data_IF_990621189461
#
_entry.id   IF_990621189461
#
_cell.length_a   1.000
_cell.length_b   1.000
_cell.length_c   1.000
_cell.angle_alpha   90.00
_cell.angle_beta   90.00
_cell.angle_gamma   90.00
#
_symmetry.space_group_name_H-M   'P 1'
#
loop_
_entity.id
_entity.type
_entity.pdbx_description
1 polymer ?
#
# COMPACT_ATOMS: atom_id res chain seq x y z
N UNK A 1 -76.93 -38.11 -36.72
CA UNK A 1 -76.58 -39.57 -37.35
C UNK A 1 -75.41 -39.20 -36.07
N UNK A 2 -75.61 -40.94 -35.69
CA UNK A 2 -74.32 -40.96 -34.34
C UNK A 2 -72.70 -41.19 -35.15
N UNK A 3 -72.29 -40.81 -33.76
CA UNK A 3 -71.27 -41.75 -33.36
C UNK A 3 -70.50 -41.20 -31.76
N UNK A 4 -69.94 -41.94 -31.28
CA UNK A 4 -69.87 -41.72 -29.61
C UNK A 4 -68.39 -41.86 -29.32
N UNK A 5 -67.46 -42.15 -28.44
CA UNK A 5 -66.56 -41.14 -27.99
C UNK A 5 -64.88 -41.60 -28.39
N UNK A 6 -64.63 -41.09 -27.90
CA UNK A 6 -63.02 -41.52 -27.37
C UNK A 6 -62.41 -40.60 -26.19
N UNK A 7 -62.14 -41.67 -25.15
CA UNK A 7 -61.69 -41.19 -23.86
C UNK A 7 -60.11 -40.99 -24.19
N UNK A 8 -59.47 -40.05 -24.09
CA UNK A 8 -57.76 -39.73 -23.84
C UNK A 8 -57.67 -39.32 -22.32
N UNK A 9 -56.32 -39.95 -21.80
CA UNK A 9 -56.02 -39.56 -20.51
C UNK A 9 -55.49 -37.85 -19.84
N UNK A 10 -56.08 -37.86 -18.66
CA UNK A 10 -55.48 -36.35 -17.91
C UNK A 10 -53.49 -37.06 -17.86
N UNK A 11 -52.81 -35.93 -17.87
CA UNK A 11 -51.96 -35.66 -17.39
C UNK A 11 -51.94 -34.04 -16.83
N UNK A 12 -52.07 -34.11 -15.78
CA UNK A 12 -51.82 -32.52 -14.88
C UNK A 12 -50.27 -32.17 -15.03
N UNK A 13 -49.30 -30.93 -16.17
CA UNK A 13 -48.69 -30.41 -15.55
C UNK A 13 -49.00 -29.13 -14.89
N UNK A 14 -48.62 -29.21 -13.51
CA UNK A 14 -48.89 -27.94 -12.91
C UNK A 14 -47.88 -26.68 -13.59
N UNK A 15 -48.33 -25.23 -13.71
CA UNK A 15 -47.20 -24.30 -14.10
C UNK A 15 -46.85 -23.82 -12.34
N UNK A 16 -45.83 -23.93 -12.65
CA UNK A 16 -45.04 -23.19 -11.02
C UNK A 16 -44.49 -21.68 -11.37
N UNK A 17 -46.01 -20.71 -11.08
CA UNK A 17 -45.31 -19.46 -11.57
C UNK A 17 -45.04 -19.10 -9.82
N UNK A 18 -44.79 -18.00 -9.59
CA UNK A 18 -44.30 -17.18 -8.86
C UNK A 18 -43.47 -17.67 -7.58
N UNK A 19 -42.23 -16.72 -7.71
CA UNK A 19 -41.91 -16.46 -6.16
C UNK A 19 -39.85 -15.73 -6.93
N UNK A 20 -40.13 -14.68 -7.51
CA UNK A 20 -39.18 -13.94 -7.50
C UNK A 20 -39.31 -13.00 -6.94
N UNK A 21 -39.22 -12.62 -5.49
CA UNK A 21 -38.97 -12.17 -4.69
C UNK A 21 -37.22 -11.45 -4.80
N UNK A 22 -37.95 -9.57 -4.91
CA UNK A 22 -36.97 -8.95 -5.16
C UNK A 22 -35.40 -8.95 -4.61
N UNK A 23 -34.13 -9.54 -4.95
CA UNK A 23 -33.29 -10.10 -4.47
C UNK A 23 -32.30 -8.22 -4.87
N UNK A 24 -32.55 -7.60 -4.78
CA UNK A 24 -31.71 -6.04 -4.93
C UNK A 24 -30.84 -6.33 -4.32
N UNK A 25 -29.37 -6.61 -4.10
CA UNK A 25 -28.21 -6.41 -2.81
C UNK A 25 -28.04 -4.51 -3.16
N UNK A 26 -28.38 -3.85 -1.90
CA UNK A 26 -28.51 -2.90 -1.72
C UNK A 26 -26.60 -2.88 -1.34
N UNK A 27 -26.20 -2.42 -2.17
CA UNK A 27 -24.27 -2.30 -2.67
C UNK A 27 -24.37 -0.95 -1.50
N UNK A 28 -24.59 -1.37 -0.05
CA UNK A 28 -23.89 -0.55 0.79
C UNK A 28 -22.33 -0.86 0.34
N UNK A 29 -22.03 0.52 -0.29
CA UNK A 29 -20.41 0.61 -0.05
C UNK A 29 -19.71 0.74 1.30
N UNK A 30 -19.42 -0.51 2.28
CA UNK A 30 -18.63 -0.52 3.44
C UNK A 30 -17.35 0.04 2.92
N UNK A 31 -16.92 1.14 2.49
CA UNK A 31 -16.00 1.75 2.76
C UNK A 31 -15.12 1.09 4.41
N UNK A 32 -14.57 -0.15 3.88
CA UNK A 32 -14.05 -0.23 5.48
C UNK A 32 -12.56 0.49 5.58
N UNK A 33 -13.02 1.03 6.72
CA UNK A 33 -12.46 2.20 7.47
C UNK A 33 -11.35 1.33 8.42
N UNK A 34 -10.20 1.27 8.03
CA UNK A 34 -9.62 0.37 8.69
C UNK A 34 -9.16 0.69 9.99
N UNK A 35 -9.56 -0.70 11.06
CA UNK A 35 -9.65 -0.10 12.53
C UNK A 35 -7.83 0.14 12.76
N UNK A 36 -7.93 1.23 13.37
CA UNK A 36 -6.56 1.97 13.50
C UNK A 36 -5.70 0.50 14.72
N UNK A 37 -5.02 0.32 13.81
CA UNK A 37 -4.00 -1.04 14.79
C UNK A 37 -3.14 0.44 15.64
N UNK A 38 -3.25 0.45 16.84
CA UNK A 38 -2.85 1.29 18.15
C UNK A 38 -1.42 1.04 17.67
N UNK A 39 -0.76 0.03 17.25
CA UNK A 39 0.75 -0.30 17.20
C UNK A 39 1.27 0.01 15.69
N UNK A 40 0.79 -0.19 14.85
CA UNK A 40 1.03 0.51 13.97
C UNK A 40 0.93 2.04 13.46
N UNK A 41 0.47 2.53 14.64
CA UNK A 41 0.56 3.95 14.66
C UNK A 41 1.90 4.66 15.54
N UNK A 42 2.31 3.41 16.51
CA UNK A 42 3.34 3.91 17.40
C UNK A 42 5.50 3.84 16.87
N UNK A 43 4.75 3.14 15.37
CA UNK A 43 6.12 2.23 14.81
C UNK A 43 6.00 2.97 13.48
N UNK A 44 4.90 3.81 13.06
CA UNK A 44 4.81 4.31 11.47
C UNK A 44 6.17 5.67 11.52
N UNK A 45 6.28 6.22 12.63
CA UNK A 45 7.94 7.23 12.39
C UNK A 45 8.92 6.29 12.10
N UNK A 46 9.52 5.11 12.53
CA UNK A 46 10.56 4.76 11.95
C UNK A 46 10.73 4.17 10.54
N UNK A 47 9.48 4.19 9.78
CA UNK A 47 9.78 3.29 8.60
C UNK A 47 9.98 4.57 7.62
N UNK A 48 10.41 5.73 7.77
CA UNK A 48 10.78 6.81 7.02
C UNK A 48 10.10 6.78 5.84
N UNK A 49 11.03 6.72 4.58
CA UNK A 49 10.31 6.75 3.67
C UNK A 49 9.17 5.58 3.17
N UNK A 50 9.00 4.98 3.97
CA UNK A 50 7.78 3.77 3.70
C UNK A 50 6.70 3.82 4.53
N UNK A 51 6.67 4.97 5.45
CA UNK A 51 5.42 5.49 6.08
C UNK A 51 4.09 6.22 5.00
N UNK A 52 2.85 5.36 5.97
CA UNK A 52 1.84 5.57 5.34
C UNK A 52 1.46 6.98 5.13
N UNK A 53 0.92 7.84 3.99
CA UNK A 53 0.56 8.61 4.01
C UNK A 53 -0.25 8.86 5.23
N UNK A 54 -1.15 8.43 5.52
CA UNK A 54 -2.57 8.93 6.90
C UNK A 54 -1.74 8.52 8.06
N UNK A 55 -0.84 7.97 8.18
CA UNK A 55 -0.07 8.00 9.23
C UNK A 55 0.91 9.16 10.01
N UNK A 56 1.23 10.50 8.92
CA UNK A 56 2.02 11.46 9.01
C UNK A 56 0.36 12.85 8.81
N UNK A 57 -0.44 12.21 8.41
CA UNK A 57 -1.47 13.02 8.15
C UNK A 57 -2.62 12.28 9.04
N UNK A 58 -2.79 12.50 10.40
CA UNK A 58 -4.07 11.49 11.12
C UNK A 58 -5.44 11.96 10.95
N UNK A 59 -5.39 12.88 10.48
CA UNK A 59 -6.93 13.79 10.04
C UNK A 59 -7.50 12.75 9.03
N UNK A 60 -6.47 12.44 8.11
CA UNK A 60 -7.03 11.65 6.89
C UNK A 60 -7.57 10.06 7.20
N UNK A 61 -7.63 9.90 8.61
CA UNK A 61 -8.12 8.28 9.00
C UNK A 61 -9.78 8.39 8.98
N UNK A 62 -10.50 9.55 9.31
CA UNK A 62 -11.20 9.84 9.85
C UNK A 62 -11.86 10.46 8.51
N UNK A 63 -11.40 11.59 7.73
CA UNK A 63 -11.92 12.10 6.51
C UNK A 63 -10.35 11.83 5.55
N UNK A 64 -10.71 11.11 4.77
CA UNK A 64 -9.34 10.72 3.70
C UNK A 64 -9.84 11.96 2.52
N UNK A 65 -10.65 12.42 1.88
CA UNK A 65 -11.58 13.44 1.44
C UNK A 65 -11.40 14.61 1.74
N UNK A 66 -11.25 14.56 3.55
CA UNK A 66 -11.42 16.04 3.97
C UNK A 66 -10.33 16.99 3.47
N UNK A 67 -10.54 18.13 2.45
CA UNK A 67 -9.39 19.31 2.88
C UNK A 67 -8.80 19.97 4.01
N UNK A 68 -7.32 19.76 4.48
CA UNK A 68 -6.92 20.61 5.05
C UNK A 68 -6.71 22.02 5.07
N UNK A 69 -7.50 23.44 5.63
CA UNK A 69 -7.19 24.46 5.33
C UNK A 69 -6.08 24.81 6.49
N UNK A 70 -5.50 25.96 6.35
CA UNK A 70 -4.72 26.92 7.27
C UNK A 70 -5.99 27.57 7.68
N UNK A 71 -5.66 27.38 8.93
CA UNK A 71 -6.76 28.10 10.02
C UNK A 71 -6.33 29.79 9.74
N UNK A 72 -5.36 30.14 9.40
CA UNK A 72 -4.90 31.63 9.52
C UNK A 72 -5.21 32.24 7.97
N UNK A 73 -5.89 31.37 6.86
CA UNK A 73 -5.96 31.84 5.70
C UNK A 73 -7.59 32.01 6.20
N UNK A 74 -7.85 32.69 6.20
CA UNK A 74 -9.42 33.47 5.40
C UNK A 74 -9.85 33.08 4.83
N UNK A 75 -11.12 32.41 4.73
CA UNK A 75 -11.55 32.04 3.42
C UNK A 75 -12.09 33.21 2.32
N UNK A 76 -11.65 33.58 1.36
CA UNK A 76 -12.19 34.61 0.23
C UNK A 76 -11.38 35.67 0.48
N UNK A 77 -9.86 35.58 1.23
CA UNK A 77 -9.27 36.53 1.58
C UNK A 77 -7.72 36.62 0.25
N UNK A 78 -8.18 35.26 -0.40
CA UNK A 78 -7.00 35.35 -1.89
C UNK A 78 -7.43 34.31 -2.18
N UNK A 79 -7.62 34.88 -4.46
CA UNK A 79 -7.62 34.21 -4.89
C UNK A 79 -6.81 33.27 -5.68
N UNK A 80 -6.85 31.72 -5.68
CA UNK A 80 -5.72 30.93 -6.30
C UNK A 80 -5.58 31.29 -7.66
N UNK A 81 -4.25 31.52 -7.99
CA UNK A 81 -4.34 31.43 -9.54
C UNK A 81 -3.65 30.22 -10.34
N UNK A 82 -2.87 29.90 -9.63
CA UNK A 82 -1.90 28.79 -10.16
C UNK A 82 -1.39 27.42 -9.00
N UNK A 83 -1.73 26.16 -8.94
CA UNK A 83 -1.27 25.20 -8.45
C UNK A 83 0.08 24.41 -8.89
N UNK A 84 1.15 24.20 -8.78
CA UNK A 84 1.98 23.37 -8.53
C UNK A 84 2.52 22.55 -7.54
N UNK A 85 2.20 21.00 -8.17
CA UNK A 85 2.48 20.23 -6.53
C UNK A 85 3.57 19.13 -6.94
N UNK A 86 4.35 18.54 -6.40
CA UNK A 86 5.69 17.65 -6.90
C UNK A 86 4.54 16.55 -5.61
N UNK A 87 4.43 16.14 -6.20
CA UNK A 87 3.75 14.56 -5.82
C UNK A 87 4.59 12.88 -6.10
N UNK A 88 5.19 12.42 -4.93
CA UNK A 88 5.43 11.28 -4.83
C UNK A 88 4.38 10.33 -5.32
N UNK A 89 4.52 8.88 -5.78
CA UNK A 89 3.64 7.64 -6.03
C UNK A 89 2.86 7.07 -4.69
N UNK A 90 1.76 6.80 -4.85
CA UNK A 90 1.07 6.21 -4.30
C UNK A 90 2.01 4.69 -2.95
N UNK A 91 1.04 4.10 -2.54
CA UNK A 91 1.61 3.06 -1.94
C UNK A 91 2.22 1.74 -2.78
N UNK A 92 3.06 0.87 -2.47
CA UNK A 92 3.77 0.01 -3.40
C UNK A 92 3.99 -1.26 -2.66
N UNK A 93 4.14 -2.67 -3.80
CA UNK A 93 4.19 -3.22 -3.60
C UNK A 93 5.86 -3.34 -3.03
N UNK A 94 7.06 -4.12 -2.35
CA UNK A 94 8.57 -4.13 -2.51
C UNK A 94 8.72 -4.51 -4.18
N UNK A 95 9.97 -3.90 -4.59
CA UNK A 95 10.79 -4.48 -5.33
C UNK A 95 11.59 -5.69 -5.63
N UNK A 96 11.37 -6.49 -6.86
CA UNK A 96 11.65 -7.46 -7.00
C UNK A 96 12.80 -8.38 -6.15
N UNK A 97 14.02 -7.21 -5.79
CA UNK A 97 15.50 -7.41 -5.21
C UNK A 97 14.86 -7.32 -3.49
N UNK A 98 13.78 -6.51 -3.06
CA UNK A 98 13.38 -7.22 -1.74
C UNK A 98 12.30 -8.53 -1.51
N UNK A 99 11.84 -8.60 -2.83
CA UNK A 99 11.16 -10.11 -2.52
C UNK A 99 11.71 -11.04 -2.69
N UNK A 100 13.35 -11.22 -3.05
CA UNK A 100 14.50 -12.17 -3.64
C UNK A 100 14.55 -12.17 -1.58
N UNK A 101 14.90 -10.89 -1.10
CA UNK A 101 15.75 -10.73 0.59
C UNK A 101 14.18 -11.44 1.26
N UNK A 102 13.25 -11.24 0.79
CA UNK A 102 11.90 -11.98 1.56
C UNK A 102 12.40 -13.88 1.40
N UNK A 103 12.39 -13.97 0.89
CA UNK A 103 12.64 -15.02 0.04
C UNK A 103 13.63 -16.14 0.69
N UNK A 104 14.74 -15.15 0.59
CA UNK A 104 15.99 -15.51 1.58
C UNK A 104 15.92 -16.05 2.82
N UNK A 105 15.09 -14.83 3.19
CA UNK A 105 14.75 -15.11 4.96
C UNK A 105 13.78 -16.08 5.13
N UNK A 106 12.64 -16.13 4.14
CA UNK A 106 11.64 -17.57 4.40
C UNK A 106 12.50 -18.92 4.55
N UNK A 107 13.36 -18.85 3.57
CA UNK A 107 13.98 -19.99 3.27
C UNK A 107 14.92 -20.42 4.10
N UNK A 108 15.56 -19.57 4.88
CA UNK A 108 16.54 -19.81 5.86
C UNK A 108 15.19 -20.43 7.48
N UNK A 109 14.13 -19.13 7.49
CA UNK A 109 13.79 -20.00 8.19
C UNK A 109 12.46 -21.40 8.23
N UNK A 110 12.45 -21.54 7.06
CA UNK A 110 11.76 -23.36 6.66
C UNK A 110 13.14 -24.31 7.24
N UNK A 111 14.38 -23.50 6.71
CA UNK A 111 16.00 -24.72 7.02
C UNK A 111 16.01 -25.05 8.52
N UNK A 112 15.33 -23.76 9.05
CA UNK A 112 16.00 -24.23 11.08
C UNK A 112 15.71 -25.58 11.49
N UNK A 113 16.29 -26.59 11.75
CA UNK A 113 15.66 -27.60 12.36
C UNK A 113 14.38 -27.92 13.58
N UNK A 114 13.89 -28.72 13.89
CA UNK A 114 13.10 -28.66 14.89
C UNK A 114 14.10 -28.15 15.72
N UNK A 115 13.62 -27.18 16.66
CA UNK A 115 14.09 -26.50 18.13
C UNK A 115 14.55 -27.81 18.88
N UNK A 116 15.20 -27.64 19.56
CA UNK A 116 15.54 -28.83 20.52
C UNK A 116 14.44 -28.14 21.94
N UNK A 117 13.39 -28.70 21.97
CA UNK A 117 12.65 -27.95 22.94
C UNK A 117 12.96 -28.17 24.44
N UNK A 118 13.74 -28.13 24.86
CA UNK A 118 14.17 -27.62 26.35
C UNK A 118 12.64 -27.32 27.11
N UNK A 119 12.49 -28.62 28.12
CA UNK A 119 10.82 -28.30 28.66
C UNK A 119 11.29 -26.75 29.85
N UNK A 120 10.68 -25.98 29.60
CA UNK A 120 10.08 -24.88 30.45
C UNK A 120 10.28 -23.70 29.78
N UNK A 121 8.99 -23.07 28.80
CA UNK A 121 8.27 -22.00 28.67
C UNK A 121 7.24 -21.76 27.87
N UNK A 122 5.91 -22.16 28.50
CA UNK A 122 4.57 -22.35 27.54
C UNK A 122 4.16 -20.93 27.07
N UNK A 123 4.93 -20.04 26.90
CA UNK A 123 4.46 -18.31 27.00
C UNK A 123 4.61 -17.51 25.53
N UNK A 124 5.93 -18.18 24.64
CA UNK A 124 6.05 -17.71 23.50
C UNK A 124 5.50 -18.62 22.37
N UNK A 125 4.94 -18.39 21.32
CA UNK A 125 4.89 -19.47 20.27
C UNK A 125 6.01 -18.95 19.30
N UNK A 126 6.68 -20.25 19.30
CA UNK A 126 7.95 -19.55 18.60
C UNK A 126 7.58 -19.24 16.80
N UNK A 127 8.52 -17.71 17.06
CA UNK A 127 8.02 -16.70 16.26
C UNK A 127 8.91 -17.24 14.89
N UNK A 128 9.74 -18.38 14.99
CA UNK A 128 10.51 -18.75 13.61
C UNK A 128 9.47 -19.68 13.49
N UNK A 129 8.78 -20.10 13.86
CA UNK A 129 7.81 -21.31 13.43
C UNK A 129 6.93 -20.50 12.65
N UNK A 130 6.43 -19.62 13.40
CA UNK A 130 4.88 -19.11 13.16
C UNK A 130 5.39 -18.17 11.26
N UNK A 131 6.70 -17.56 11.63
CA UNK A 131 7.08 -17.03 9.77
C UNK A 131 7.45 -17.90 8.91
N UNK A 132 7.81 -19.31 9.36
CA UNK A 132 8.22 -19.86 8.61
C UNK A 132 7.66 -20.98 7.58
N UNK A 133 6.26 -21.24 8.38
CA UNK A 133 5.29 -21.79 8.05
C UNK A 133 3.57 -20.28 7.90
N UNK A 134 4.12 -19.13 7.40
CA UNK A 134 3.35 -17.81 6.74
C UNK A 134 3.87 -18.07 5.10
N UNK A 135 2.79 -18.11 4.79
CA UNK A 135 2.70 -18.18 3.11
C UNK A 135 3.66 -16.94 2.36
N UNK A 136 4.41 -17.03 1.73
CA UNK A 136 5.43 -15.95 0.98
C UNK A 136 4.39 -15.91 -0.40
N UNK A 137 3.27 -14.76 -0.49
CA UNK A 137 2.57 -14.91 -1.67
C UNK A 137 3.57 -13.54 -2.26
N UNK A 138 4.37 -12.64 -2.07
CA UNK A 138 5.30 -12.08 -2.91
C UNK A 138 5.87 -12.70 -4.49
N UNK A 139 5.08 -12.32 -5.40
CA UNK A 139 6.34 -12.87 -6.93
C UNK A 139 6.79 -11.85 -7.46
N UNK A 140 7.64 -12.13 -8.45
CA UNK A 140 8.83 -11.11 -9.05
C UNK A 140 7.91 -10.01 -9.39
N UNK A 141 6.35 -10.32 -11.01
CA UNK A 141 5.89 -9.43 -11.22
C UNK A 141 5.18 -8.57 -10.50
N UNK A 142 5.08 -8.52 -9.69
CA UNK A 142 4.63 -7.05 -8.42
C UNK A 142 5.70 -5.66 -7.93
N UNK A 143 7.33 -6.76 -8.86
CA UNK A 143 8.01 -5.58 -8.38
C UNK A 143 7.83 -4.05 -8.34
N UNK A 144 7.46 -3.57 -7.11
CA UNK A 144 7.31 -2.38 -6.76
C UNK A 144 6.58 -1.60 -7.92
N UNK A 145 5.00 -2.43 -7.79
CA UNK A 145 3.33 -2.02 -8.98
C UNK A 145 3.08 -1.23 -7.89
N UNK A 146 2.21 -0.50 -8.51
CA UNK A 146 1.44 0.71 -7.65
C UNK A 146 0.12 -0.56 -7.04
N UNK A 147 0.05 -0.39 -5.67
CA UNK A 147 -1.05 -1.20 -4.93
C UNK A 147 -2.45 -0.45 -5.53
N UNK A 148 -3.67 -1.33 -5.05
CA UNK A 148 -4.53 -0.58 -4.90
C UNK A 148 -4.75 0.67 -3.96
N UNK A 149 -4.70 0.23 -2.31
CA UNK A 149 -4.05 1.77 -1.22
C UNK A 149 -3.49 2.75 -2.01
N UNK A 150 -2.70 2.79 -2.78
CA UNK A 150 -1.77 3.35 -3.35
C UNK A 150 -2.83 4.29 -4.60
N UNK A 151 -3.12 3.37 -5.63
CA UNK A 151 -4.17 4.30 -6.39
C UNK A 151 -5.38 4.91 -5.36
N UNK A 152 -6.12 4.85 -4.14
CA UNK A 152 -6.61 4.92 -3.29
C UNK A 152 -6.60 6.34 -2.88
N UNK A 153 -5.02 6.35 -2.14
CA UNK A 153 -4.55 7.65 -1.71
C UNK A 153 -4.35 8.61 -3.02
N UNK A 154 -4.13 8.93 -4.59
CA UNK A 154 -3.76 9.29 -5.38
C UNK A 154 -5.18 10.02 -5.53
N UNK A 155 -6.11 9.28 -5.70
CA UNK A 155 -7.92 9.17 -5.76
C UNK A 155 -7.94 10.77 -4.94
N UNK A 156 -7.56 10.50 -3.86
CA UNK A 156 -8.47 11.10 -2.40
C UNK A 156 -7.55 12.57 -2.59
N UNK A 157 -6.25 12.31 -2.85
CA UNK A 157 -5.39 13.31 -2.99
C UNK A 157 -5.77 14.43 -4.26
N UNK A 158 -6.66 13.84 -4.68
CA UNK A 158 -7.03 14.55 -6.40
C UNK A 158 -8.40 15.28 -5.79
N UNK A 159 -9.14 14.67 -5.00
CA UNK A 159 -10.60 15.08 -4.50
C UNK A 159 -10.43 16.47 -3.39
N UNK A 160 -8.95 16.17 -2.59
CA UNK A 160 -8.84 17.03 -1.35
C UNK A 160 -8.19 18.31 -2.08
N UNK A 161 -7.42 18.11 -3.65
CA UNK A 161 -7.04 19.94 -3.81
C UNK A 161 -8.16 20.07 -4.83
N UNK A 162 -9.10 19.42 -5.42
CA UNK A 162 -10.35 19.81 -6.04
C UNK A 162 -11.37 20.96 -5.30
N UNK A 163 -11.33 20.43 -3.93
CA UNK A 163 -12.18 20.84 -2.87
C UNK A 163 -11.28 22.10 -2.15
N UNK A 164 -10.12 22.03 -1.73
CA UNK A 164 -9.31 22.82 -1.38
C UNK A 164 -8.83 24.33 -2.51
N UNK A 165 -9.11 24.15 -3.67
CA UNK A 165 -8.81 25.21 -4.88
C UNK A 165 -10.22 24.83 -6.28
N UNK A 166 -11.16 24.82 -5.60
CA UNK A 166 -12.15 24.77 -6.77
C UNK A 166 -12.46 26.04 -7.82
N UNK A 167 -11.68 26.90 -7.70
CA UNK A 167 -11.73 27.62 -8.96
C UNK A 167 -10.58 26.98 -9.63
N UNK A 168 -9.31 26.46 -9.75
CA UNK A 168 -8.46 26.45 -9.97
C UNK A 168 -8.65 24.32 -10.61
N UNK A 169 -9.56 24.15 -10.29
CA UNK A 169 -10.29 22.55 -10.56
C UNK A 169 -11.44 22.87 -10.83
N UNK A 170 -12.10 23.66 -11.63
CA UNK A 170 -13.41 23.74 -12.61
C UNK A 170 -13.52 22.84 -13.36
N UNK A 171 -14.31 22.53 -13.90
CA UNK A 171 -14.73 21.64 -15.33
C UNK A 171 -14.22 22.15 -15.94
N UNK A 172 -14.22 23.55 -16.85
CA UNK A 172 -13.88 24.31 -17.61
C UNK A 172 -12.34 24.80 -17.41
N UNK A 173 -11.39 24.38 -16.50
CA UNK A 173 -9.84 24.26 -16.57
C UNK A 173 -9.75 22.62 -16.44
N UNK A 174 -10.16 21.67 -16.44
CA UNK A 174 -9.95 20.25 -16.41
C UNK A 174 -9.08 20.18 -17.84
N UNK A 175 -9.52 20.51 -18.68
CA UNK A 175 -8.07 20.48 -20.23
C UNK A 175 -7.07 21.22 -20.00
N UNK A 176 -7.05 22.08 -18.86
CA UNK A 176 -5.73 22.75 -18.80
C UNK A 176 -4.64 22.23 -17.37
N UNK A 177 -5.43 21.22 -16.95
CA UNK A 177 -4.06 20.10 -16.19
C UNK A 177 -3.18 19.58 -16.60
N UNK A 178 -2.01 19.93 -16.57
CA UNK A 178 -1.05 19.30 -16.85
C UNK A 178 -0.63 18.40 -15.74
N UNK A 179 -0.80 17.26 -16.18
CA UNK A 179 0.43 15.70 -15.46
C UNK A 179 1.33 15.44 -15.67
N UNK A 180 2.89 15.96 -15.52
CA UNK A 180 4.29 15.30 -15.81
C UNK A 180 4.17 14.12 -15.00
N UNK A 181 4.79 13.22 -15.57
CA UNK A 181 5.58 11.99 -14.65
C UNK A 181 7.02 11.19 -15.11
N UNK A 182 7.17 10.43 -14.42
CA UNK A 182 8.49 9.84 -15.05
C UNK A 182 7.83 8.16 -15.09
N UNK A 183 8.99 7.43 -15.87
CA UNK A 183 8.57 6.71 -16.37
C UNK A 183 8.32 5.36 -15.73
N UNK A 184 8.58 5.56 -14.57
CA UNK A 184 8.04 4.69 -13.11
C UNK A 184 6.40 3.89 -13.53
N UNK A 185 6.36 2.98 -13.58
CA UNK A 185 4.73 2.58 -13.70
C UNK A 185 4.38 3.21 -12.56
N UNK A 186 4.29 2.55 -11.64
CA UNK A 186 4.10 2.92 -10.74
C UNK A 186 3.77 4.69 -10.21
N UNK A 187 4.64 5.14 -10.66
CA UNK A 187 4.24 6.85 -10.79
C UNK A 187 2.77 7.12 -12.65
N UNK A 188 3.55 6.36 -13.07
CA UNK A 188 2.24 6.47 -14.15
C UNK A 188 0.86 6.15 -13.51
N UNK A 189 1.08 5.57 -13.09
CA UNK A 189 -0.37 4.83 -12.36
C UNK A 189 -0.89 5.65 -11.27
N UNK A 190 -0.38 6.28 -10.53
CA UNK A 190 -0.41 7.25 -9.70
C UNK A 190 -0.81 8.40 -10.08
N UNK A 191 -0.09 9.24 -11.30
CA UNK A 191 -1.03 10.01 -12.66
C UNK A 191 -2.04 9.72 -12.86
N UNK A 192 -2.74 8.47 -13.10
CA UNK A 192 -3.27 8.30 -13.38
C UNK A 192 -4.89 7.87 -12.73
N UNK A 193 -4.46 7.53 -11.65
CA UNK A 193 -5.70 6.88 -10.40
C UNK A 193 -5.58 8.65 -10.06
N UNK A 194 -5.17 9.86 -10.17
CA UNK A 194 -5.49 11.25 -10.01
C UNK A 194 -6.15 11.69 -10.37
N UNK A 195 -6.29 11.22 -12.38
CA UNK A 195 -7.09 11.84 -13.13
C UNK A 195 -8.33 11.36 -12.90
N UNK A 196 -8.26 9.82 -12.67
CA UNK A 196 -9.38 8.99 -12.23
C UNK A 196 -9.97 9.82 -11.02
N UNK A 197 -9.40 10.08 -10.57
CA UNK A 197 -10.19 11.21 -9.02
C UNK A 197 -10.51 12.13 -9.45
N UNK A 198 -9.98 12.90 -10.17
CA UNK A 198 -10.72 14.04 -10.71
C UNK A 198 -11.94 14.22 -11.53
N UNK A 199 -12.01 13.25 -12.37
CA UNK A 199 -13.15 12.70 -13.01
C UNK A 199 -14.05 12.11 -12.47
N UNK A 200 -14.00 11.70 -11.48
CA UNK A 200 -15.33 11.13 -10.19
C UNK A 200 -15.61 12.43 -9.33
N UNK A 201 -15.24 13.45 -9.57
CA UNK A 201 -15.58 14.55 -8.64
C UNK A 201 -16.63 15.54 -9.77
N UNK A 202 -15.85 15.35 -11.18
CA UNK A 202 -17.00 16.33 -12.11
C UNK A 202 -18.12 15.52 -12.72
N UNK A 203 -18.09 14.05 -12.39
CA UNK A 203 -19.39 12.85 -13.18
C UNK A 203 -19.58 11.96 -12.21
N UNK A 204 -19.89 12.64 -10.82
CA UNK A 204 -20.68 11.52 -9.88
C UNK A 204 -21.67 10.58 -10.13
N UNK A 205 -20.97 9.12 -10.14
CA UNK A 205 -21.82 8.21 -10.48
C UNK A 205 -21.55 7.29 -11.58
N UNK A 206 -20.77 7.64 -12.46
CA UNK A 206 -20.64 6.99 -13.70
C UNK A 206 -18.62 6.79 -13.59
N UNK A 207 -18.49 5.63 -14.55
CA UNK A 207 -16.93 5.08 -14.41
C UNK A 207 -16.17 5.96 -14.89
N UNK A 208 -14.88 6.04 -14.50
CA UNK A 208 -14.24 7.15 -15.26
C UNK A 208 -13.72 6.31 -16.87
N UNK A 209 -13.60 6.84 -17.90
CA UNK A 209 -13.11 6.11 -19.03
C UNK A 209 -11.30 5.84 -18.83
N UNK A 210 -11.11 5.54 -20.21
CA UNK A 210 -9.34 5.34 -19.80
C UNK A 210 -8.76 6.71 -20.65
N UNK A 211 -7.65 6.41 -19.34
CA UNK A 211 -6.89 7.97 -18.95
C UNK A 211 -6.83 8.49 -20.43
N UNK A 212 -6.67 7.67 -21.92
CA UNK A 212 -5.96 8.42 -23.14
C UNK A 212 -7.51 8.97 -23.97
N UNK A 213 -8.08 9.02 -23.35
CA UNK A 213 -9.72 9.33 -23.74
C UNK A 213 -10.39 10.67 -22.59
N UNK A 214 -9.47 11.06 -21.86
CA UNK A 214 -10.05 11.92 -21.25
C UNK A 214 -9.18 13.36 -21.91
N UNK A 215 -10.05 14.69 -21.58
CA UNK A 215 -10.16 15.37 -22.16
C UNK A 215 -8.61 16.20 -21.30
N UNK A 216 -8.13 16.30 -19.71
CA UNK A 216 -6.89 16.21 -20.07
C UNK A 216 -5.88 15.95 -20.61
N UNK A 217 -5.89 14.34 -21.33
CA UNK A 217 -5.03 13.49 -22.16
C UNK A 217 -4.41 12.65 -20.55
N UNK A 218 -3.53 11.67 -21.10
CA UNK A 218 -2.69 10.85 -20.02
C UNK A 218 -1.45 12.28 -19.86
N UNK A 219 -1.10 11.33 -18.36
CA UNK A 219 0.19 11.56 -17.83
C UNK A 219 1.24 11.56 -18.64
N UNK A 220 2.17 12.73 -18.89
CA UNK A 220 3.14 13.02 -20.26
C UNK A 220 4.25 12.58 -19.17
N UNK A 221 4.72 11.51 -19.55
CA UNK A 221 6.12 11.12 -19.36
C UNK A 221 7.63 11.91 -19.45
N UNK A 222 8.26 12.75 -18.42
CA UNK A 222 9.98 13.47 -18.28
C UNK A 222 10.54 12.99 -17.97
N UNK A 223 11.08 12.34 -18.09
CA UNK A 223 12.69 11.94 -16.84
C UNK A 223 13.49 12.70 -16.85
N UNK A 224 13.46 13.51 -17.76
CA UNK A 224 14.78 14.33 -17.80
C UNK A 224 14.56 14.98 -16.86
N UNK A 225 13.00 15.93 -16.49
CA UNK A 225 12.61 16.39 -15.25
C UNK A 225 12.37 15.75 -13.87
N UNK A 226 11.74 14.58 -13.86
CA UNK A 226 11.19 13.76 -12.75
C UNK A 226 12.13 12.69 -12.07
N UNK A 227 13.42 12.86 -13.02
CA UNK A 227 14.61 11.48 -12.83
C UNK A 227 15.90 12.71 -13.15
N UNK A 228 15.81 13.64 -12.81
CA UNK A 228 17.17 14.50 -13.59
C UNK A 228 18.52 14.09 -12.42
N UNK A 229 18.53 13.14 -11.80
CA UNK A 229 19.79 12.47 -10.74
C UNK A 229 20.26 11.30 -11.12
N UNK A 230 18.95 10.87 -12.87
CA UNK A 230 19.50 9.75 -13.39
C UNK A 230 20.27 10.00 -14.20
N UNK A 231 20.47 11.62 -14.91
CA UNK A 231 20.90 11.95 -16.07
C UNK A 231 22.35 12.77 -15.43
N UNK A 232 22.54 12.61 -13.77
CA UNK A 232 23.58 13.62 -13.54
C UNK A 232 25.09 12.92 -13.33
N UNK A 233 25.45 12.80 -14.32
CA UNK A 233 27.13 11.95 -14.46
C UNK A 233 27.71 11.62 -13.80
N UNK A 234 28.07 13.15 -12.91
CA UNK A 234 28.81 13.20 -11.48
C UNK A 234 28.29 12.75 -10.18
N UNK A 235 27.03 12.21 -10.24
CA UNK A 235 26.13 11.94 -9.35
C UNK A 235 26.55 10.62 -8.95
N UNK A 236 26.23 9.61 -10.74
CA UNK A 236 26.00 8.62 -11.27
C UNK A 236 27.28 8.13 -10.90
N UNK A 237 28.79 8.59 -11.19
CA UNK A 237 30.29 8.07 -11.06
C UNK A 237 30.18 8.30 -9.16
N UNK A 238 29.95 9.50 -9.23
CA UNK A 238 30.36 9.79 -7.40
C UNK A 238 29.63 9.01 -6.14
N UNK A 239 28.95 9.01 -6.68
CA UNK A 239 27.69 8.57 -5.52
C UNK A 239 26.71 6.86 -5.55
N UNK A 240 26.25 7.06 -6.72
CA UNK A 240 25.37 5.87 -7.24
C UNK A 240 26.27 4.19 -7.27
N UNK A 241 27.43 4.84 -8.10
CA UNK A 241 28.68 3.83 -8.78
C UNK A 241 29.00 3.42 -7.73
N UNK A 242 29.45 4.46 -6.65
CA UNK A 242 30.56 4.20 -5.19
C UNK A 242 30.53 3.60 -4.50
N UNK A 243 30.72 2.42 -4.35
CA UNK A 243 30.57 2.07 -2.43
C UNK A 243 30.89 2.65 -1.43
N UNK A 244 32.54 3.50 -1.26
CA UNK A 244 32.14 4.26 -0.97
C UNK A 244 31.60 5.75 -0.10
N UNK A 245 30.64 5.85 -1.01
CA UNK A 245 29.80 7.12 -0.84
C UNK A 245 28.94 7.28 0.28
N UNK A 246 28.81 5.81 0.72
CA UNK A 246 28.02 5.39 1.45
C UNK A 246 28.21 5.38 3.05
N UNK A 247 29.51 5.51 3.16
CA UNK A 247 30.48 5.49 4.26
C UNK A 247 29.79 4.95 5.36
N UNK A 248 28.60 6.40 5.95
CA UNK A 248 28.18 6.41 7.06
C UNK A 248 26.93 5.29 7.69
N UNK A 249 26.23 5.17 5.60
CA UNK A 249 25.58 3.71 6.06
C UNK A 249 26.07 2.26 6.33
N UNK A 250 26.54 2.33 5.88
CA UNK A 250 27.50 0.64 6.33
C UNK A 250 28.51 0.73 7.75
N UNK A 251 28.88 2.05 7.98
CA UNK A 251 29.11 2.05 9.47
C UNK A 251 28.45 1.63 10.32
N UNK A 252 26.98 2.31 10.06
CA UNK A 252 26.39 2.05 11.12
C UNK A 252 25.25 0.49 10.69
N UNK A 253 25.32 0.22 9.61
CA UNK A 253 25.17 -0.89 9.16
C UNK A 253 26.05 -2.25 10.12
N UNK A 254 27.30 -1.89 10.25
CA UNK A 254 28.23 -2.91 10.66
C UNK A 254 28.44 -2.35 12.50
N UNK A 255 28.26 -1.12 12.42
CA UNK A 255 27.86 -0.64 14.42
C UNK A 255 27.33 -1.47 15.02
N UNK A 256 28.27 -1.13 16.38
CA UNK A 256 27.35 -2.04 17.58
C UNK A 256 25.82 -1.74 17.64
N UNK A 257 25.46 -0.90 17.53
CA UNK A 257 23.60 -0.99 17.67
C UNK A 257 22.73 -1.85 17.05
N UNK A 258 23.43 -1.92 15.36
CA UNK A 258 22.97 -2.98 14.11
C UNK A 258 23.34 -4.49 14.60
N UNK A 259 24.56 -4.53 15.08
CA UNK A 259 24.96 -5.68 15.67
C UNK A 259 24.23 -6.38 17.03
N UNK A 260 23.76 -5.60 18.00
CA UNK A 260 23.00 -5.95 18.82
C UNK A 260 21.86 -6.14 18.54
N UNK A 261 20.81 -5.14 17.50
CA UNK A 261 19.87 -5.74 16.92
C UNK A 261 19.66 -7.53 15.98
N UNK A 262 20.79 -7.43 15.54
CA UNK A 262 20.99 -9.24 14.88
C UNK A 262 20.87 -10.05 15.47
N UNK A 263 21.91 -10.15 16.45
CA UNK A 263 22.11 -11.06 17.49
C UNK A 263 20.29 -11.11 18.19
N UNK A 264 20.13 -10.00 18.48
CA UNK A 264 18.82 -10.42 19.12
C UNK A 264 17.41 -11.12 18.12
N UNK A 265 17.48 -10.29 17.07
CA UNK A 265 16.67 -10.93 15.83
C UNK A 265 16.90 -12.83 15.31
N UNK A 266 18.32 -12.83 15.42
CA UNK A 266 19.03 -14.51 15.17
C UNK A 266 18.00 -15.16 16.93
N UNK A 267 18.47 -14.61 17.62
CA UNK A 267 18.01 -15.41 19.26
C UNK A 267 16.45 -15.45 18.88
N UNK A 268 15.56 -14.79 18.75
CA UNK A 268 14.01 -14.50 18.54
C UNK A 268 13.82 -15.44 17.34
N UNK A 269 14.31 -15.55 16.15
CA UNK A 269 13.86 -16.42 15.05
C UNK A 269 14.57 -17.57 15.02
N UNK A 270 16.14 -17.64 16.38
CA UNK A 270 16.35 -19.34 16.42
C UNK A 270 16.77 -19.81 15.15
N UNK A 271 17.62 -18.23 14.40
CA UNK A 271 18.53 -18.88 13.26
C UNK A 271 19.96 -18.14 13.39
N UNK A 272 21.20 -18.82 13.10
CA UNK A 272 22.29 -18.54 13.38
C UNK A 272 22.65 -17.23 12.55
N UNK A 273 23.49 -15.92 13.58
CA UNK A 273 23.58 -14.56 13.09
C UNK A 273 24.02 -14.43 12.26
N UNK A 274 25.48 -15.41 11.83
CA UNK A 274 25.95 -15.08 10.29
C UNK A 274 25.16 -15.18 8.93
N UNK A 275 23.84 -15.85 9.06
CA UNK A 275 22.91 -16.27 8.51
C UNK A 275 22.17 -14.67 8.09
N UNK A 276 21.93 -13.66 8.95
CA UNK A 276 21.55 -12.49 9.19
C UNK A 276 22.24 -11.21 8.51
N UNK A 277 21.99 -10.17 8.08
CA UNK A 277 22.56 -8.74 7.77
C UNK A 277 21.33 -7.54 7.79
N UNK A 278 22.12 -6.74 8.51
CA UNK A 278 21.04 -5.74 8.56
C UNK A 278 20.12 -5.21 7.10
N UNK A 279 20.42 -5.88 5.63
CA UNK A 279 19.74 -6.38 5.29
C UNK A 279 18.14 -6.49 4.96
N UNK A 280 18.52 -7.66 5.48
CA UNK A 280 17.65 -8.96 5.73
C UNK A 280 16.55 -8.59 7.11
N UNK A 281 17.24 -8.12 8.20
CA UNK A 281 16.69 -7.52 9.21
C UNK A 281 16.15 -5.82 9.39
N UNK A 282 16.36 -5.04 8.41
CA UNK A 282 15.37 -4.68 8.52
C UNK A 282 13.91 -4.31 7.48
N UNK A 283 13.97 -5.57 7.41
CA UNK A 283 12.66 -5.80 6.34
C UNK A 283 11.62 -6.93 6.98
N UNK A 284 12.33 -7.57 7.88
CA UNK A 284 11.37 -8.21 8.94
C UNK A 284 10.33 -6.74 9.59
N UNK A 285 11.05 -5.60 10.10
CA UNK A 285 10.47 -4.84 10.60
C UNK A 285 9.23 -3.87 9.44
N UNK A 286 9.93 -3.91 7.92
CA UNK A 286 8.42 -3.61 6.94
C UNK A 286 7.75 -4.37 6.53
N UNK A 287 7.87 -5.49 6.57
CA UNK A 287 6.64 -6.07 6.69
C UNK A 287 5.72 -5.65 7.14
N UNK A 288 5.70 -5.22 8.39
CA UNK A 288 4.44 -5.40 9.25
C UNK A 288 3.73 -4.60 8.96
N UNK A 289 4.03 -3.45 7.89
CA UNK A 289 3.00 -2.12 7.52
C UNK A 289 2.20 -2.35 6.30
N UNK A 290 2.46 -3.79 5.78
CA UNK A 290 1.47 -4.19 4.84
C UNK A 290 0.05 -4.62 4.99
N UNK A 291 -1.31 -4.44 5.11
CA UNK A 291 -2.28 -4.73 5.24
C UNK A 291 -2.45 -6.29 5.56
N UNK A 292 -2.16 -6.72 4.13
CA UNK A 292 -1.87 -8.14 3.93
C UNK A 292 -1.04 -9.09 4.65
N UNK A 293 0.38 -8.14 5.45
CA UNK A 293 0.97 -9.48 6.62
C UNK A 293 0.40 -9.03 8.06
N UNK A 294 -0.75 -8.32 8.18
CA UNK A 294 -1.24 -7.71 9.63
C UNK A 294 -1.57 -8.31 10.55
N UNK A 295 -1.65 -9.92 10.48
CA UNK A 295 -2.77 -10.65 11.46
C UNK A 295 -1.51 -11.26 12.49
N UNK A 296 -0.23 -12.28 12.25
CA UNK A 296 0.54 -13.02 12.98
C UNK A 296 1.92 -12.56 12.97
N UNK A 297 2.69 -11.52 11.80
CA UNK A 297 3.79 -10.75 11.98
C UNK A 297 3.48 -9.35 12.97
N UNK A 298 2.48 -9.09 13.14
CA UNK A 298 2.23 -7.79 13.78
C UNK A 298 1.99 -8.17 15.50
N UNK A 299 1.03 -9.33 15.74
CA UNK A 299 1.43 -10.03 16.92
C UNK A 299 2.47 -10.27 17.70
N UNK A 300 3.42 -10.82 16.81
CA UNK A 300 4.53 -10.86 17.59
C UNK A 300 5.12 -10.31 17.60
N UNK A 301 5.30 -9.34 16.39
CA UNK A 301 6.51 -7.94 16.94
C UNK A 301 6.02 -7.54 18.32
N UNK A 302 4.68 -7.53 18.14
CA UNK A 302 4.08 -6.93 19.53
C UNK A 302 4.49 -7.41 21.22
N UNK A 303 5.24 -8.57 20.79
CA UNK A 303 5.66 -9.33 22.26
C UNK A 303 7.17 -8.87 22.51
N UNK A 304 7.86 -8.49 20.91
CA UNK A 304 9.07 -8.19 20.63
C UNK A 304 9.51 -6.66 21.26
N UNK A 305 8.49 -6.03 20.78
CA UNK A 305 8.65 -4.50 21.05
C UNK A 305 7.67 -4.21 22.76
N UNK A 306 7.05 -4.23 23.21
CA UNK A 306 6.46 -4.32 24.17
C UNK A 306 7.77 -4.89 25.66
N UNK A 307 8.52 -5.63 24.93
CA UNK A 307 9.48 -6.01 26.05
C UNK A 307 10.71 -4.94 26.35
N UNK A 308 10.98 -3.62 25.04
CA UNK A 308 11.35 -2.77 25.55
C UNK A 308 11.03 -1.45 26.57
N UNK A 309 9.31 -1.51 26.57
CA UNK A 309 8.59 -0.14 27.27
C UNK A 309 8.48 -0.98 29.17
N UNK A 310 9.11 -1.85 29.14
CA UNK A 310 9.04 -2.83 30.52
C UNK A 310 10.37 -2.54 31.80
N UNK A 311 11.62 -1.58 30.75
CA UNK A 311 12.70 -1.39 31.98
C UNK A 311 13.04 0.34 31.34
N UNK A 312 11.83 1.64 31.93
CA UNK A 312 11.88 1.86 32.35
C UNK A 312 11.34 2.54 33.68
#
# INVERSE_FOLDING_TARGET
>A
MLRGPRRLLWVSVRPAAALAAALLPSLVRCSILEPRDPVASVLSPYFGTKTRYEDVNPGLLSGPQAPWRDPELLEGACTPVQLVALIRHGTRYPTAKQIRKLRQLHALLQARGPGDDGVGSASSRDLGAALADWPLWYADWMDGQLVEKGRQDMRQLALRLASLFPSLFSPENYGRLQLITSSKHRCVDSGAAFLQGLWQHYHPGLPPPDVEDMECGPPKINDKLMRFFDHCEKFLAEVERNATALYHVEAFKTGPEMQNILQKVASTLKVPVNDLNAGLSQFLLQSSSSLVMQRPFFHCFLSWATSKTRNL
#
